data_IF_719818456668
#
_entry.id   IF_719818456668
#
_cell.length_a   1.000
_cell.length_b   1.000
_cell.length_c   1.000
_cell.angle_alpha   90.00
_cell.angle_beta   90.00
_cell.angle_gamma   90.00
#
_symmetry.space_group_name_H-M   'P 1'
#
loop_
_entity.id
_entity.type
_entity.pdbx_description
1 polymer ?
#
# COMPACT_ATOMS: atom_id res chain seq x y z
N UNK A 1 -82.66 -43.91 -25.65
CA UNK A 1 -82.72 -43.02 -24.94
C UNK A 1 -81.07 -43.10 -24.37
N UNK A 2 -80.17 -42.09 -24.60
CA UNK A 2 -78.56 -42.04 -24.45
C UNK A 2 -78.42 -41.32 -22.61
N UNK A 3 -78.09 -41.86 -22.13
CA UNK A 3 -77.76 -41.73 -20.52
C UNK A 3 -75.99 -40.90 -20.90
N UNK A 4 -75.47 -39.94 -20.98
CA UNK A 4 -74.15 -38.95 -20.95
C UNK A 4 -73.28 -39.37 -19.84
N UNK A 5 -72.94 -40.18 -19.25
CA UNK A 5 -71.50 -40.21 -18.41
C UNK A 5 -70.55 -38.97 -18.32
N UNK A 6 -70.77 -37.71 -17.24
CA UNK A 6 -69.40 -36.45 -17.08
C UNK A 6 -68.52 -37.38 -16.49
N UNK A 7 -67.31 -37.68 -17.01
CA UNK A 7 -66.21 -38.21 -16.68
C UNK A 7 -65.33 -36.66 -15.94
N UNK A 8 -65.35 -36.71 -14.76
CA UNK A 8 -64.84 -35.98 -14.12
C UNK A 8 -63.35 -36.14 -13.67
N UNK A 9 -62.80 -35.53 -14.67
CA UNK A 9 -60.84 -35.34 -14.43
C UNK A 9 -60.66 -34.61 -13.37
N UNK A 10 -60.13 -34.72 -12.43
CA UNK A 10 -59.55 -34.18 -11.10
C UNK A 10 -58.27 -34.08 -11.89
N UNK A 11 -57.60 -32.97 -12.39
CA UNK A 11 -56.43 -32.37 -12.34
C UNK A 11 -55.91 -32.23 -11.10
N UNK A 12 -54.84 -32.99 -10.64
CA UNK A 12 -53.82 -32.81 -9.46
C UNK A 12 -53.02 -32.14 -9.81
N UNK A 13 -52.98 -30.97 -9.62
CA UNK A 13 -51.90 -29.95 -9.67
C UNK A 13 -51.12 -29.94 -8.45
N UNK A 14 -50.18 -31.27 -8.44
CA UNK A 14 -48.96 -31.51 -7.88
C UNK A 14 -47.89 -30.07 -7.92
N UNK A 15 -48.27 -29.27 -6.83
CA UNK A 15 -47.61 -27.91 -6.06
C UNK A 15 -46.35 -28.91 -5.99
N UNK A 16 -45.18 -28.88 -6.66
CA UNK A 16 -43.86 -28.82 -6.51
C UNK A 16 -43.37 -27.82 -6.13
N UNK A 17 -43.64 -27.51 -4.75
CA UNK A 17 -42.67 -26.73 -3.54
C UNK A 17 -41.50 -27.14 -3.87
N UNK A 18 -41.03 -26.36 -4.95
CA UNK A 18 -38.82 -26.90 -4.41
C UNK A 18 -38.84 -25.94 -3.54
N UNK A 19 -38.64 -26.73 -2.39
CA UNK A 19 -38.19 -26.23 -1.22
C UNK A 19 -36.39 -26.24 -1.54
N UNK A 20 -35.83 -25.05 -2.17
CA UNK A 20 -34.54 -24.86 -2.29
C UNK A 20 -34.10 -24.63 -0.62
N UNK A 21 -33.81 -25.85 -0.57
CA UNK A 21 -33.62 -26.06 0.87
C UNK A 21 -31.44 -25.24 0.62
N UNK A 22 -31.76 -23.50 0.78
CA UNK A 22 -30.34 -22.98 1.34
C UNK A 22 -30.12 -23.55 2.38
N UNK A 23 -29.27 -24.01 2.59
CA UNK A 23 -28.65 -24.42 3.91
C UNK A 23 -28.02 -23.41 4.74
N UNK A 24 -28.79 -22.27 5.19
CA UNK A 24 -28.81 -22.09 6.71
C UNK A 24 -27.28 -22.42 6.92
N UNK A 25 -26.37 -21.11 6.54
CA UNK A 25 -24.98 -21.44 7.40
C UNK A 25 -25.40 -21.90 8.63
N UNK A 26 -25.23 -22.36 9.88
CA UNK A 26 -25.67 -22.39 11.13
C UNK A 26 -24.41 -21.46 11.71
N UNK A 27 -24.99 -20.44 12.25
CA UNK A 27 -24.04 -19.75 13.20
C UNK A 27 -23.73 -20.36 14.27
N UNK A 28 -23.09 -19.67 15.05
CA UNK A 28 -21.96 -20.70 16.16
C UNK A 28 -21.21 -19.49 17.45
N UNK A 29 -20.54 -19.77 17.51
CA UNK A 29 -19.21 -19.63 18.89
C UNK A 29 -18.30 -19.44 17.95
N UNK A 30 -17.71 -18.25 17.26
CA UNK A 30 -16.61 -18.20 16.96
C UNK A 30 -15.25 -17.50 17.17
N UNK A 31 -13.92 -17.94 17.29
CA UNK A 31 -12.94 -17.42 18.09
C UNK A 31 -11.54 -17.47 16.64
N UNK A 32 -11.08 -16.25 16.29
CA UNK A 32 -9.58 -15.93 15.20
C UNK A 32 -9.08 -15.24 16.34
N UNK A 33 -8.04 -15.22 15.31
CA UNK A 33 -6.59 -13.72 14.97
C UNK A 33 -6.24 -13.15 14.31
N UNK A 34 -6.05 -12.20 14.00
CA UNK A 34 -5.66 -11.69 13.09
C UNK A 34 -4.38 -10.30 12.66
N UNK A 35 -4.17 -9.70 11.81
CA UNK A 35 -3.53 -8.72 11.72
C UNK A 35 -4.51 -7.70 10.97
N UNK A 36 -4.03 -6.36 10.93
CA UNK A 36 -4.72 -4.59 10.25
C UNK A 36 -3.09 -4.86 9.71
N UNK A 37 -3.24 -4.53 8.30
CA UNK A 37 -1.69 -4.64 7.61
C UNK A 37 -2.30 -3.36 6.15
N UNK A 38 -1.27 -2.09 6.19
CA UNK A 38 -0.88 -1.40 4.86
C UNK A 38 0.44 -0.87 5.25
N UNK A 39 1.18 -0.85 5.88
CA UNK A 39 2.16 -1.58 7.25
C UNK A 39 1.55 -1.54 7.91
N UNK A 40 2.08 -2.32 9.00
CA UNK A 40 1.43 -2.65 10.26
C UNK A 40 0.76 -1.74 11.15
N UNK A 41 -0.76 -2.29 11.86
CA UNK A 41 -1.24 -1.12 12.68
C UNK A 41 -0.94 -1.23 14.24
N UNK A 42 -0.69 0.13 14.75
CA UNK A 42 -0.79 -0.26 16.08
C UNK A 42 -1.62 -0.01 17.14
N UNK A 43 -1.19 -0.30 18.21
CA UNK A 43 -1.91 -0.37 19.73
C UNK A 43 -2.38 0.88 19.53
N UNK A 44 -3.97 0.55 20.15
CA UNK A 44 -4.81 1.28 19.84
C UNK A 44 -6.06 1.58 19.07
N UNK A 45 -5.55 0.62 17.77
CA UNK A 45 -6.21 0.20 16.65
C UNK A 45 -7.19 -0.60 17.07
N UNK A 46 -8.87 -0.03 16.42
CA UNK A 46 -9.68 -0.21 16.68
C UNK A 46 -10.30 -1.37 15.68
N UNK A 47 -10.88 -2.53 16.02
CA UNK A 47 -11.34 -3.60 15.38
C UNK A 47 -12.58 -3.77 15.73
N UNK A 48 -13.77 -3.74 14.22
CA UNK A 48 -14.96 -3.98 14.59
C UNK A 48 -15.24 -5.13 13.91
N UNK A 49 -15.91 -5.57 14.51
CA UNK A 49 -16.73 -7.21 13.31
C UNK A 49 -18.33 -7.23 13.39
N UNK A 50 -18.67 -7.12 12.18
CA UNK A 50 -20.01 -7.08 12.21
C UNK A 50 -20.70 -8.19 11.42
N UNK A 51 -21.83 -9.24 11.96
CA UNK A 51 -22.18 -9.89 11.54
C UNK A 51 -22.64 -9.70 10.16
N UNK A 52 -22.72 -10.71 9.19
CA UNK A 52 -23.40 -10.08 7.71
C UNK A 52 -24.59 -11.64 7.89
N UNK A 53 -25.73 -11.40 6.83
CA UNK A 53 -26.45 -12.55 6.18
C UNK A 53 -25.67 -12.89 4.36
N UNK A 54 -26.50 -13.73 4.51
CA UNK A 54 -26.06 -13.91 3.16
C UNK A 54 -26.12 -13.77 1.80
N UNK A 55 -26.73 -12.32 2.49
CA UNK A 55 -26.76 -11.27 0.88
C UNK A 55 -25.88 -9.76 1.22
N UNK A 56 -24.98 -10.11 2.70
CA UNK A 56 -24.15 -9.58 3.02
C UNK A 56 -24.80 -8.08 3.75
N UNK A 57 -25.80 -8.26 3.86
CA UNK A 57 -26.71 -7.19 4.94
C UNK A 57 -26.26 -7.26 6.22
N UNK A 58 -26.30 -6.50 7.16
CA UNK A 58 -25.38 -6.49 8.85
C UNK A 58 -26.89 -6.72 9.09
N UNK A 59 -26.74 -7.97 10.66
CA UNK A 59 -28.00 -8.42 10.77
C UNK A 59 -28.01 -7.80 12.29
N UNK A 60 -27.29 -6.42 12.55
CA UNK A 60 -27.34 -6.13 13.65
C UNK A 60 -26.61 -6.56 15.12
N UNK A 61 -25.99 -7.65 14.70
CA UNK A 61 -25.00 -7.91 15.63
C UNK A 61 -24.13 -6.83 15.48
N UNK A 62 -22.77 -7.15 16.88
CA UNK A 62 -21.60 -6.37 16.56
C UNK A 62 -20.49 -6.36 17.84
N UNK A 63 -19.08 -6.93 17.26
CA UNK A 63 -18.35 -7.22 18.96
C UNK A 63 -16.91 -6.30 17.96
N UNK A 64 -16.08 -6.01 19.56
CA UNK A 64 -15.70 -4.93 19.14
C UNK A 64 -14.04 -5.54 19.91
N UNK A 65 -12.84 -5.13 19.55
CA UNK A 65 -11.67 -5.57 20.14
C UNK A 65 -10.71 -4.35 19.64
N UNK A 66 -9.71 -4.05 20.37
CA UNK A 66 -8.30 -3.37 20.26
C UNK A 66 -6.75 -4.20 19.71
N UNK A 67 -6.41 -3.32 18.89
CA UNK A 67 -4.32 -3.90 18.75
C UNK A 67 -4.07 -3.53 20.29
N UNK A 68 -3.45 -4.51 20.90
CA UNK A 68 -2.32 -4.39 21.94
C UNK A 68 -0.84 -4.26 21.78
N UNK A 69 -0.78 -4.57 20.50
CA UNK A 69 0.93 -4.83 20.11
C UNK A 69 1.30 -3.63 18.91
N UNK A 70 1.98 -3.16 18.52
CA UNK A 70 2.57 -2.61 17.36
C UNK A 70 2.86 -3.14 16.04
N UNK A 71 2.66 -4.56 16.06
CA UNK A 71 3.06 -5.74 15.24
C UNK A 71 1.22 -5.82 14.11
N UNK A 72 0.54 -5.30 14.42
CA UNK A 72 -0.62 -5.00 14.09
C UNK A 72 -2.05 -6.29 14.09
N UNK A 73 -1.56 -7.04 15.34
CA UNK A 73 -2.49 -8.41 15.87
C UNK A 73 -2.86 -7.65 16.44
N UNK A 74 -4.60 -8.61 16.70
CA UNK A 74 -5.71 -8.34 17.45
C UNK A 74 -6.26 -10.07 17.45
N UNK A 75 -7.09 -10.68 18.75
CA UNK A 75 -7.35 -11.59 19.07
C UNK A 75 -9.27 -11.17 19.46
N UNK A 76 -10.20 -12.20 19.14
CA UNK A 76 -11.65 -12.38 19.41
C UNK A 76 -11.89 -13.65 19.71
N UNK A 77 -12.97 -13.57 20.73
CA UNK A 77 -12.71 -14.58 21.52
C UNK A 77 -14.39 -15.02 21.73
N UNK A 78 -15.22 -15.80 21.82
CA UNK A 78 -16.78 -15.96 21.83
C UNK A 78 -18.00 -15.33 21.43
N UNK A 79 -17.25 -15.35 20.19
CA UNK A 79 -18.59 -14.17 19.32
C UNK A 79 -19.78 -15.57 18.96
N UNK A 80 -20.66 -15.02 19.05
CA UNK A 80 -21.71 -15.89 19.32
C UNK A 80 -22.73 -14.87 18.43
N UNK A 81 -22.82 -15.65 17.14
CA UNK A 81 -23.41 -15.37 15.87
C UNK A 81 -23.97 -16.49 14.80
N UNK A 82 -25.05 -15.83 14.38
CA UNK A 82 -26.24 -16.73 13.99
C UNK A 82 -25.67 -16.79 12.60
N UNK A 83 -25.05 -16.39 11.79
CA UNK A 83 -24.26 -16.49 10.54
C UNK A 83 -22.67 -16.63 10.58
N UNK A 84 -22.16 -17.65 9.78
CA UNK A 84 -20.44 -17.71 9.46
C UNK A 84 -20.53 -16.47 8.70
N UNK A 85 -20.81 -15.49 8.23
CA UNK A 85 -20.16 -14.13 7.41
C UNK A 85 -19.76 -13.03 8.66
N UNK A 86 -18.89 -12.38 8.04
CA UNK A 86 -18.69 -11.17 8.54
C UNK A 86 -17.94 -10.13 7.73
N UNK A 87 -18.05 -8.79 8.25
CA UNK A 87 -17.36 -7.65 8.03
C UNK A 87 -16.81 -6.96 9.11
N UNK A 88 -15.23 -6.97 8.75
CA UNK A 88 -14.18 -7.06 9.78
C UNK A 88 -13.62 -5.14 9.71
N UNK A 89 -13.64 -4.56 10.34
CA UNK A 89 -13.26 -3.20 9.93
C UNK A 89 -12.03 -3.02 10.94
N UNK A 90 -11.14 -2.55 10.97
CA UNK A 90 -9.87 -1.93 11.55
C UNK A 90 -9.83 -0.36 11.11
N UNK A 91 -9.81 0.80 12.33
CA UNK A 91 -9.16 1.50 12.21
C UNK A 91 -8.30 2.39 12.96
N UNK A 92 -7.20 2.81 12.64
CA UNK A 92 -6.53 3.11 13.55
C UNK A 92 -5.14 3.81 12.74
N UNK A 93 -3.87 4.00 13.42
CA UNK A 93 -2.58 4.60 12.80
C UNK A 93 -1.92 3.36 12.70
N UNK A 94 -0.93 3.54 11.40
CA UNK A 94 0.40 1.98 10.99
C UNK A 94 1.34 2.75 11.12
N UNK A 95 2.28 2.25 11.08
CA UNK A 95 3.79 2.18 10.68
C UNK A 95 3.41 2.33 8.90
N UNK A 96 4.13 3.41 8.32
CA UNK A 96 4.42 3.51 6.57
C UNK A 96 5.38 2.96 6.60
N UNK A 97 5.69 2.11 5.58
CA UNK A 97 6.64 1.71 5.39
C UNK A 97 7.42 2.19 4.54
N UNK A 98 6.90 2.81 3.65
CA UNK A 98 7.35 3.71 2.70
C UNK A 98 8.29 5.02 3.23
N UNK A 99 7.67 5.72 4.38
CA UNK A 99 8.07 6.75 5.09
C UNK A 99 9.29 5.83 6.08
N UNK A 100 9.37 4.91 6.95
CA UNK A 100 9.72 4.16 7.91
C UNK A 100 9.07 4.95 9.15
N UNK A 101 8.13 5.58 9.39
CA UNK A 101 7.89 6.53 10.01
C UNK A 101 6.31 6.01 10.73
N UNK A 102 5.44 6.96 11.95
CA UNK A 102 4.16 6.45 12.03
C UNK A 102 3.27 7.21 10.88
N UNK A 103 1.98 6.95 10.73
CA UNK A 103 1.37 7.67 9.78
C UNK A 103 0.53 8.94 10.51
N UNK A 104 0.15 9.46 9.45
CA UNK A 104 0.44 11.09 10.50
C UNK A 104 -1.30 11.20 10.74
N UNK A 105 -2.03 10.06 9.88
CA UNK A 105 -3.57 10.28 10.19
C UNK A 105 -3.93 8.61 9.89
N UNK A 106 -5.30 8.30 10.83
CA UNK A 106 -5.72 7.13 10.88
C UNK A 106 -6.36 6.80 9.52
N UNK A 107 -6.34 5.42 9.29
CA UNK A 107 -6.76 4.91 8.27
C UNK A 107 -7.55 3.34 8.32
N UNK A 108 -8.78 3.76 7.68
CA UNK A 108 -9.80 2.50 7.72
C UNK A 108 -9.71 1.16 6.62
N UNK A 109 -9.21 0.30 7.04
CA UNK A 109 -9.72 -0.91 6.31
C UNK A 109 -10.59 -2.10 6.19
N UNK A 110 -11.14 -2.93 5.52
CA UNK A 110 -11.95 -3.76 6.21
C UNK A 110 -11.86 -5.16 5.24
N UNK A 111 -12.18 -5.79 5.66
CA UNK A 111 -12.34 -7.34 5.24
C UNK A 111 -13.71 -8.30 5.06
N UNK A 112 -13.91 -9.05 4.35
CA UNK A 112 -15.01 -9.92 4.13
C UNK A 112 -14.97 -10.79 4.20
N UNK A 113 -15.22 -11.91 5.36
CA UNK A 113 -14.75 -13.56 5.78
C UNK A 113 -15.94 -14.28 6.22
N UNK A 114 -15.65 -15.67 6.31
CA UNK A 114 -16.71 -16.39 6.48
C UNK A 114 -15.15 -17.17 7.67
N UNK A 115 -16.05 -16.96 8.77
CA UNK A 115 -15.75 -17.65 10.03
C UNK A 115 -15.52 -18.90 10.37
N UNK A 116 -16.27 -19.96 9.23
CA UNK A 116 -16.64 -21.31 9.62
C UNK A 116 -15.46 -21.72 9.44
N UNK A 117 -14.35 -21.31 8.71
CA UNK A 117 -13.01 -22.04 8.07
C UNK A 117 -11.89 -21.36 8.41
N UNK A 118 -11.74 -20.13 8.96
CA UNK A 118 -10.32 -19.25 8.65
C UNK A 118 -10.61 -19.46 10.74
N UNK A 119 -9.26 -19.68 11.06
CA UNK A 119 -8.78 -19.14 12.53
C UNK A 119 -8.13 -18.43 12.75
N UNK A 120 -7.57 -17.54 11.36
CA UNK A 120 -7.19 -16.27 10.84
C UNK A 120 -7.62 -15.29 9.91
N UNK A 121 -8.09 -14.48 10.59
CA UNK A 121 -8.94 -13.00 9.32
C UNK A 121 -7.82 -12.07 9.51
N UNK A 122 -6.90 -11.98 8.48
CA UNK A 122 -6.05 -10.48 8.26
C UNK A 122 -7.40 -9.21 7.39
N UNK A 123 -6.83 -8.11 7.97
CA UNK A 123 -7.53 -6.72 7.00
C UNK A 123 -6.54 -6.35 6.33
N UNK A 124 -6.27 -6.53 5.71
CA UNK A 124 -5.88 -5.23 4.26
C UNK A 124 -5.70 -5.01 2.95
N UNK A 125 -4.92 -3.72 2.77
CA UNK A 125 -5.17 -3.25 1.64
C UNK A 125 -6.26 -4.28 0.32
N UNK A 126 -5.60 -5.30 0.35
CA UNK A 126 -6.18 -6.18 -0.79
C UNK A 126 -7.22 -6.36 -0.47
N UNK A 127 -7.73 -6.98 1.03
CA UNK A 127 -9.16 -7.41 1.32
C UNK A 127 -10.08 -5.97 0.99
N UNK A 128 -9.29 -4.56 1.24
CA UNK A 128 -10.20 -3.44 1.62
C UNK A 128 -9.92 -3.20 -0.01
N UNK A 129 -9.80 -3.21 -0.98
CA UNK A 129 -9.86 -2.94 -2.66
C UNK A 129 -10.91 -4.31 -2.89
N UNK A 130 -11.11 -5.56 -2.61
CA UNK A 130 -11.74 -6.38 -3.22
C UNK A 130 -12.92 -6.72 -3.04
N UNK A 131 -13.16 -5.88 -1.54
CA UNK A 131 -14.50 -6.33 -1.03
C UNK A 131 -15.77 -6.03 -1.72
N UNK A 132 -15.49 -4.28 -2.72
CA UNK A 132 -17.08 -3.66 -3.36
C UNK A 132 -17.23 -4.73 -4.36
N UNK A 133 -16.09 -5.21 -5.30
CA UNK A 133 -16.23 -6.24 -6.38
C UNK A 133 -16.89 -7.32 -5.77
N UNK A 134 -16.66 -8.29 -4.36
CA UNK A 134 -17.56 -9.39 -3.53
C UNK A 134 -18.57 -8.86 -3.12
N UNK A 135 -19.31 -7.81 -3.30
CA UNK A 135 -20.75 -7.35 -2.98
C UNK A 135 -21.21 -7.39 -4.02
N UNK A 136 -20.29 -6.77 -5.03
CA UNK A 136 -21.11 -6.38 -6.14
C UNK A 136 -21.60 -8.46 -7.38
N UNK A 137 -20.60 -9.18 -6.93
CA UNK A 137 -21.07 -10.57 -7.36
C UNK A 137 -22.17 -11.30 -6.46
N UNK A 138 -22.02 -11.29 -5.45
CA UNK A 138 -23.05 -11.67 -4.22
C UNK A 138 -24.24 -11.39 -4.57
N UNK A 139 -24.78 -9.89 -4.87
CA UNK A 139 -25.69 -9.00 -5.68
C UNK A 139 -26.04 -9.34 -6.88
N UNK A 140 -25.25 -9.95 -7.38
CA UNK A 140 -25.58 -10.63 -9.10
C UNK A 140 -26.31 -12.18 -8.83
N UNK A 141 -26.21 -12.53 -7.82
CA UNK A 141 -26.59 -13.66 -7.46
C UNK A 141 -24.96 -15.10 -7.51
N UNK A 142 -23.95 -14.64 -7.16
CA UNK A 142 -22.74 -15.49 -7.10
C UNK A 142 -22.98 -16.06 -5.19
N UNK A 143 -22.71 -17.16 -5.39
CA UNK A 143 -22.35 -17.66 -3.61
C UNK A 143 -21.08 -16.30 -2.94
N UNK A 144 -21.28 -16.45 -1.54
CA UNK A 144 -20.07 -15.91 -1.11
C UNK A 144 -18.31 -16.31 -1.78
N UNK A 145 -18.15 -17.55 -1.40
CA UNK A 145 -17.37 -18.08 -1.74
C UNK A 145 -16.69 -18.37 -3.08
N UNK A 146 -17.71 -18.20 -4.28
CA UNK A 146 -17.47 -17.97 -5.63
C UNK A 146 -17.24 -16.38 -6.38
N UNK A 147 -17.93 -15.26 -5.14
CA UNK A 147 -17.71 -13.90 -5.46
C UNK A 147 -16.29 -13.80 -5.13
N UNK A 148 -15.74 -14.30 -3.92
CA UNK A 148 -14.51 -13.65 -3.30
C UNK A 148 -13.52 -14.58 -3.89
N UNK A 149 -13.65 -15.51 -4.48
CA UNK A 149 -12.79 -16.23 -5.53
C UNK A 149 -12.13 -15.99 -6.81
N UNK A 150 -13.81 -14.89 -7.42
CA UNK A 150 -13.50 -14.39 -8.10
C UNK A 150 -12.71 -12.76 -8.18
N UNK A 151 -12.84 -12.62 -7.07
CA UNK A 151 -12.78 -11.00 -7.03
C UNK A 151 -11.14 -11.08 -6.77
N UNK A 152 -10.69 -12.02 -6.30
CA UNK A 152 -9.53 -12.44 -5.91
C UNK A 152 -8.54 -12.66 -6.88
N UNK A 153 -9.15 -13.40 -7.92
CA UNK A 153 -8.56 -13.87 -8.91
C UNK A 153 -8.60 -12.41 -10.17
N UNK A 154 -9.31 -11.71 -10.71
CA UNK A 154 -9.12 -10.80 -11.27
C UNK A 154 -8.32 -9.59 -10.89
N UNK A 155 -8.51 -9.33 -9.28
CA UNK A 155 -7.35 -8.55 -8.90
C UNK A 155 -5.96 -9.02 -8.95
N UNK A 156 -5.66 -10.39 -9.11
CA UNK A 156 -4.21 -11.17 -9.32
C UNK A 156 -3.87 -10.75 -10.71
N UNK A 157 -4.83 -10.73 -11.69
CA UNK A 157 -4.75 -10.25 -12.67
C UNK A 157 -4.22 -8.71 -13.05
N UNK A 158 -5.04 -7.99 -12.35
CA UNK A 158 -4.16 -6.96 -12.15
C UNK A 158 -2.96 -6.44 -11.71
N UNK A 159 -2.98 -7.49 -11.01
CA UNK A 159 -1.35 -7.43 -10.23
C UNK A 159 -0.26 -7.42 -11.58
N UNK A 160 -0.79 -8.55 -11.97
CA UNK A 160 0.19 -9.23 -13.20
C UNK A 160 0.65 -10.48 -12.93
N UNK A 161 -0.05 -11.29 -12.20
CA UNK A 161 0.01 -12.76 -11.44
C UNK A 161 -1.34 -13.31 -12.27
N UNK A 162 -0.03 -14.05 -13.35
CA UNK A 162 -0.50 -15.12 -14.11
C UNK A 162 -1.10 -16.99 -13.27
N UNK A 163 -0.14 -16.90 -12.61
CA UNK A 163 -0.87 -18.03 -11.55
C UNK A 163 -1.29 -17.95 -10.20
N UNK A 164 -2.41 -17.88 -10.33
CA UNK A 164 -3.34 -17.27 -9.06
C UNK A 164 -2.65 -17.96 -7.93
N UNK A 165 -2.78 -17.55 -7.38
CA UNK A 165 -2.66 -18.38 -5.71
C UNK A 165 -4.42 -18.73 -5.27
N UNK A 166 -4.22 -19.47 -4.99
CA UNK A 166 -6.06 -19.86 -3.88
C UNK A 166 -5.73 -19.87 -2.63
N UNK A 167 -5.04 -19.42 -2.17
CA UNK A 167 -5.39 -18.68 -0.67
C UNK A 167 -6.31 -16.99 -0.71
N UNK A 168 -7.11 -17.17 -0.06
CA UNK A 168 -7.86 -15.78 0.96
C UNK A 168 -6.81 -15.11 0.99
N UNK A 169 -6.97 -13.51 0.53
CA UNK A 169 -6.33 -12.30 0.88
C UNK A 169 -6.61 -11.97 2.37
N UNK A 170 -7.18 -12.42 3.17
CA UNK A 170 -7.27 -12.35 4.42
C UNK A 170 -6.22 -13.27 4.97
N UNK A 171 -5.59 -14.18 4.30
CA UNK A 171 -4.83 -14.99 4.74
C UNK A 171 -3.16 -14.63 4.60
N UNK A 172 -3.23 -13.53 4.00
CA UNK A 172 -1.95 -12.74 3.64
C UNK A 172 -1.61 -11.97 4.92
N UNK A 173 0.02 -12.22 5.05
CA UNK A 173 1.00 -11.01 6.23
C UNK A 173 1.58 -11.01 5.64
N UNK A 174 2.19 -9.44 5.45
CA UNK A 174 3.24 -8.16 5.45
C UNK A 174 4.58 -8.97 5.89
N UNK A 175 4.37 -9.37 7.23
CA UNK A 175 5.37 -10.15 8.15
C UNK A 175 5.80 -11.52 7.74
N UNK A 176 5.47 -12.13 6.88
CA UNK A 176 5.56 -13.67 6.63
C UNK A 176 6.30 -13.78 5.20
N UNK A 177 7.02 -14.91 5.55
CA UNK A 177 7.69 -15.26 3.60
C UNK A 177 7.13 -15.95 3.09
N UNK A 178 7.27 -16.13 1.38
CA UNK A 178 6.36 -16.35 0.47
C UNK A 178 6.00 -15.10 -0.44
N UNK A 179 5.79 -15.93 -1.97
CA UNK A 179 5.27 -15.00 -2.91
C UNK A 179 3.85 -14.48 -2.36
N UNK A 180 3.09 -15.42 -2.16
CA UNK A 180 1.89 -14.99 -1.59
C UNK A 180 1.70 -13.62 -0.55
N UNK A 181 2.41 -13.00 0.41
CA UNK A 181 2.63 -12.61 1.18
C UNK A 181 3.36 -11.19 0.72
N UNK A 182 4.19 -11.67 -0.46
CA UNK A 182 5.26 -10.27 -0.89
C UNK A 182 4.10 -9.88 -2.06
N UNK A 183 3.65 -10.03 -2.64
CA UNK A 183 2.16 -9.44 -3.55
C UNK A 183 1.48 -8.65 -2.89
N UNK A 184 1.08 -8.92 -1.62
CA UNK A 184 0.50 -7.88 -0.60
C UNK A 184 1.58 -7.07 -0.14
N UNK A 185 2.92 -7.28 0.26
CA UNK A 185 3.23 -6.28 0.81
C UNK A 185 3.61 -5.31 -0.38
N UNK A 186 4.01 -5.85 -1.76
CA UNK A 186 4.39 -5.03 -2.88
C UNK A 186 3.28 -4.24 -3.35
N UNK A 187 2.26 -4.64 -2.92
CA UNK A 187 0.78 -3.73 -3.56
C UNK A 187 0.75 -2.54 -2.46
N UNK A 188 0.78 -2.80 -1.15
CA UNK A 188 1.02 -2.23 0.09
C UNK A 188 1.63 -0.86 -0.20
N UNK A 189 2.93 -1.49 -0.80
CA UNK A 189 4.20 -0.52 -0.84
C UNK A 189 3.70 0.46 -2.42
N UNK A 190 3.15 0.17 -3.19
CA UNK A 190 2.75 0.75 -4.84
C UNK A 190 1.64 1.98 -4.49
N UNK A 191 0.49 1.45 -3.66
CA UNK A 191 -0.21 2.16 -2.98
C UNK A 191 0.06 3.73 -2.32
N UNK A 192 1.07 4.13 -2.29
CA UNK A 192 1.99 5.53 -1.35
C UNK A 192 2.99 5.34 -2.00
N UNK A 193 3.24 7.05 -2.18
CA UNK A 193 4.60 7.69 -2.54
C UNK A 193 5.32 8.39 -1.54
N UNK A 194 6.67 8.09 -1.14
CA UNK A 194 7.81 8.71 -0.79
C UNK A 194 7.90 9.31 -0.01
N UNK A 195 7.30 11.27 -0.44
CA UNK A 195 7.61 12.44 0.00
C UNK A 195 6.20 13.17 0.03
N UNK A 196 6.11 14.01 1.13
CA UNK A 196 5.54 14.96 1.14
C UNK A 196 6.16 15.86 0.12
N UNK A 197 6.14 16.00 -1.22
CA UNK A 197 6.76 16.45 -2.56
C UNK A 197 6.09 17.76 -2.77
N UNK A 198 4.86 17.90 -2.79
CA UNK A 198 4.05 19.40 -2.44
C UNK A 198 3.02 19.86 -1.64
N UNK A 199 3.07 20.59 -0.66
CA UNK A 199 2.23 21.77 -0.07
C UNK A 199 0.83 21.67 -0.37
N UNK A 200 0.82 21.29 -1.60
CA UNK A 200 -0.44 21.68 -2.44
C UNK A 200 -1.52 20.63 -2.35
N UNK A 201 -0.68 19.38 -2.19
CA UNK A 201 -2.15 17.86 -2.38
C UNK A 201 -2.08 18.06 -0.98
N UNK A 202 -3.92 16.84 -1.12
CA UNK A 202 -3.73 16.02 0.47
C UNK A 202 -2.79 15.65 1.04
N UNK A 203 -3.20 16.11 2.44
CA UNK A 203 -1.71 14.71 3.79
C UNK A 203 -1.61 13.49 2.63
N UNK A 204 -1.16 12.75 2.81
CA UNK A 204 -0.60 11.59 2.60
C UNK A 204 -1.68 10.39 2.61
N UNK A 205 -2.19 10.18 3.99
CA UNK A 205 -3.10 9.52 4.21
C UNK A 205 -4.61 9.62 3.48
N UNK A 206 -4.72 10.68 3.14
CA UNK A 206 -5.91 11.23 2.61
C UNK A 206 -5.47 10.96 1.05
N UNK A 207 -4.65 11.10 0.24
CA UNK A 207 -4.04 10.67 -0.99
C UNK A 207 -3.97 8.88 -1.17
N UNK A 208 -3.74 8.29 0.19
CA UNK A 208 -3.83 6.98 0.24
C UNK A 208 -5.35 6.34 0.31
N UNK A 209 -5.90 7.37 1.09
CA UNK A 209 -8.07 6.84 0.83
C UNK A 209 -8.18 7.10 -0.18
N UNK A 210 -8.00 8.31 -1.05
CA UNK A 210 -8.95 8.43 -2.39
C UNK A 210 -7.68 7.05 -3.23
N UNK A 211 -6.89 7.03 -3.23
CA UNK A 211 -6.59 6.49 -4.20
C UNK A 211 -7.15 4.45 -3.52
N UNK A 212 -7.21 4.36 -2.75
CA UNK A 212 -8.09 3.16 -2.27
C UNK A 212 -9.47 2.89 -2.98
N UNK A 213 -10.05 3.95 -2.57
CA UNK A 213 -11.62 3.97 -2.85
C UNK A 213 -11.54 4.27 -3.96
N UNK A 214 -11.18 5.00 -5.12
CA UNK A 214 -11.05 4.90 -6.64
C UNK A 214 -10.73 3.54 -7.42
N UNK A 215 -9.58 3.04 -6.66
CA UNK A 215 -9.60 1.51 -6.79
C UNK A 215 -10.51 0.59 -6.81
N UNK A 216 -11.06 0.43 -5.59
CA UNK A 216 -12.27 -0.25 -4.92
C UNK A 216 -13.47 -0.02 -6.12
N UNK A 217 -13.37 1.33 -6.25
CA UNK A 217 -14.64 1.28 -7.01
C UNK A 217 -15.00 1.43 -8.46
N UNK A 218 -13.48 1.91 -9.28
CA UNK A 218 -13.61 1.15 -10.12
C UNK A 218 -13.71 -0.39 -10.76
N UNK A 219 -12.61 -0.95 -10.22
CA UNK A 219 -12.85 -2.65 -9.81
C UNK A 219 -13.90 -3.33 -9.59
N UNK A 220 -15.26 -2.24 -8.75
CA UNK A 220 -16.07 -3.11 -8.40
C UNK A 220 -17.55 -3.57 -8.96
N UNK A 221 -17.29 -2.61 -10.65
CA UNK A 221 -18.17 -2.73 -11.47
C UNK A 221 -17.70 -3.91 -12.29
N UNK A 222 -16.77 -4.04 -13.14
CA UNK A 222 -16.72 -5.06 -13.80
C UNK A 222 -15.47 -6.11 -13.69
N UNK A 223 -14.81 -6.16 -12.32
CA UNK A 223 -13.37 -6.56 -11.58
C UNK A 223 -11.98 -6.20 -12.70
N UNK A 224 -12.07 -5.20 -13.27
CA UNK A 224 -10.84 -4.75 -13.80
C UNK A 224 -10.57 -3.07 -13.53
N UNK A 225 -9.78 -2.69 -13.63
CA UNK A 225 -9.16 -1.18 -12.80
C UNK A 225 -8.92 -0.46 -14.59
N UNK A 226 -9.97 0.27 -14.99
CA UNK A 226 -10.33 0.68 -16.37
C UNK A 226 -9.70 2.26 -16.52
N UNK A 227 -9.29 2.85 -15.26
CA UNK A 227 -9.17 4.50 -14.92
C UNK A 227 -7.66 4.34 -15.17
N UNK A 228 -7.19 5.08 -16.37
CA UNK A 228 -5.67 4.77 -16.65
C UNK A 228 -4.90 5.58 -15.81
N UNK A 229 -5.47 6.87 -14.99
CA UNK A 229 -5.19 7.90 -14.18
C UNK A 229 -4.65 6.63 -12.65
N UNK A 230 -5.33 6.12 -12.64
CA UNK A 230 -5.16 5.25 -11.10
C UNK A 230 -3.77 4.53 -11.40
N UNK A 231 -3.70 3.95 -12.78
CA UNK A 231 -2.29 3.05 -13.14
C UNK A 231 -1.29 4.34 -13.15
N UNK A 232 -1.32 4.93 -14.09
CA UNK A 232 -0.58 6.23 -13.47
C UNK A 232 0.18 6.59 -12.48
N UNK A 233 -1.19 6.87 -11.54
CA UNK A 233 -0.46 7.05 -9.96
C UNK A 233 -0.08 5.81 -9.19
N UNK A 234 -0.14 4.73 -9.27
CA UNK A 234 0.78 3.71 -8.93
C UNK A 234 1.80 3.20 -9.55
N UNK A 235 2.21 3.58 -11.18
CA UNK A 235 3.56 3.64 -11.52
C UNK A 235 4.37 4.79 -11.41
N UNK A 236 3.89 6.11 -11.47
CA UNK A 236 4.07 7.31 -10.74
C UNK A 236 4.49 6.89 -8.76
N UNK A 237 3.87 6.13 -8.39
CA UNK A 237 4.26 5.99 -6.81
C UNK A 237 5.37 5.13 -7.27
N UNK A 238 5.88 4.22 -8.14
CA UNK A 238 7.14 3.24 -7.70
C UNK A 238 7.99 3.86 -8.29
N UNK A 239 8.21 4.86 -9.44
CA UNK A 239 9.19 5.59 -9.88
C UNK A 239 9.95 6.03 -8.63
N UNK A 240 9.25 6.46 -7.99
CA UNK A 240 9.80 7.67 -6.74
C UNK A 240 10.33 7.15 -5.66
N UNK A 241 10.29 5.75 -5.36
CA UNK A 241 10.44 4.87 -4.57
C UNK A 241 11.64 3.70 -4.52
N UNK A 242 12.59 3.53 -3.32
CA UNK A 242 14.28 3.02 -2.95
C UNK A 242 13.33 1.71 -2.25
N UNK A 243 13.53 0.57 -3.05
CA UNK A 243 12.93 -0.67 -2.66
C UNK A 243 13.95 -0.86 -1.48
N UNK A 244 15.18 -1.09 -1.55
CA UNK A 244 16.05 -1.39 -0.56
C UNK A 244 15.92 -0.35 0.92
N UNK A 245 15.30 1.05 0.16
CA UNK A 245 15.36 1.24 1.96
C UNK A 245 13.96 1.20 2.64
N UNK A 246 12.94 0.83 1.70
CA UNK A 246 11.76 0.48 2.14
C UNK A 246 11.94 -1.23 3.02
N UNK A 247 12.59 -1.91 2.64
CA UNK A 247 13.02 -3.01 3.32
C UNK A 247 13.69 -3.27 4.74
N UNK A 248 14.78 -1.71 4.64
CA UNK A 248 15.32 -1.57 5.75
C UNK A 248 14.40 -0.89 6.94
N UNK A 249 13.37 -0.14 6.43
CA UNK A 249 12.33 0.27 7.50
C UNK A 249 11.55 -0.70 7.58
N UNK A 250 11.25 -1.57 7.20
CA UNK A 250 10.25 -2.79 7.89
C UNK A 250 10.92 -3.65 8.53
N UNK A 251 12.60 -4.05 8.44
CA UNK A 251 13.26 -4.80 8.75
C UNK A 251 13.79 -3.94 10.08
N UNK A 252 13.71 -2.97 10.37
CA UNK A 252 14.46 -2.14 11.38
C UNK A 252 13.16 -1.54 12.70
N UNK A 253 12.06 -1.62 12.02
CA UNK A 253 10.15 -1.65 12.69
C UNK A 253 10.27 -2.70 13.36
N UNK A 254 10.28 -3.84 13.15
CA UNK A 254 10.04 -5.53 13.05
C UNK A 254 11.18 -5.61 14.27
N UNK A 255 12.66 -5.30 13.75
CA UNK A 255 13.72 -5.55 14.86
C UNK A 255 13.26 -4.46 16.19
N UNK A 256 12.83 -3.17 16.22
CA UNK A 256 12.66 -2.82 17.04
C UNK A 256 11.69 -2.93 18.06
N UNK A 257 10.67 -4.20 17.69
CA UNK A 257 9.81 -5.03 18.78
C UNK A 257 9.80 -6.18 19.57
N UNK A 258 11.03 -6.36 18.98
CA UNK A 258 11.67 -7.69 19.30
C UNK A 258 11.68 -8.72 18.27
N UNK A 259 10.78 -9.02 17.36
CA UNK A 259 10.19 -9.88 16.24
C UNK A 259 11.27 -10.21 15.20
N UNK A 260 12.04 -11.08 15.13
CA UNK A 260 12.54 -11.67 13.71
C UNK A 260 12.04 -11.93 12.99
N UNK A 261 11.09 -11.00 12.28
CA UNK A 261 10.60 -11.02 10.58
C UNK A 261 11.47 -10.99 9.59
N UNK A 262 11.73 -11.95 8.84
CA UNK A 262 12.36 -11.82 7.51
C UNK A 262 11.27 -11.44 6.39
N UNK A 263 11.50 -10.34 5.83
CA UNK A 263 10.68 -9.33 5.04
C UNK A 263 10.51 -10.47 3.65
N UNK A 264 9.53 -10.76 2.89
CA UNK A 264 9.40 -11.64 1.88
C UNK A 264 9.84 -10.39 0.28
N UNK A 265 10.27 -11.26 -0.62
CA UNK A 265 10.69 -10.68 -1.97
C UNK A 265 9.70 -9.88 -2.69
N UNK A 266 9.21 -8.59 -1.80
CA UNK A 266 8.34 -7.65 -2.34
C UNK A 266 9.08 -7.05 -3.69
N UNK A 267 9.86 -7.24 -3.97
CA UNK A 267 10.69 -6.16 -5.31
C UNK A 267 10.25 -6.91 -6.46
N UNK A 268 10.35 -8.08 -6.65
CA UNK A 268 10.04 -8.87 -7.87
C UNK A 268 8.16 -8.87 -8.21
N UNK A 269 7.25 -8.60 -7.11
CA UNK A 269 6.07 -8.51 -7.23
C UNK A 269 5.95 -7.01 -8.23
N UNK A 270 6.69 -5.89 -7.56
CA UNK A 270 6.46 -4.95 -8.25
C UNK A 270 7.13 -4.39 -9.52
N UNK A 271 8.23 -5.43 -9.91
CA UNK A 271 8.61 -5.41 -11.12
C UNK A 271 7.75 -6.32 -11.86
N UNK A 272 6.79 -7.15 -11.73
CA UNK A 272 6.20 -7.91 -12.08
C UNK A 272 5.11 -6.70 -12.71
N UNK A 273 4.55 -5.69 -11.75
CA UNK A 273 3.36 -4.78 -11.52
C UNK A 273 3.72 -3.95 -12.29
N UNK A 274 5.20 -3.80 -13.01
CA UNK A 274 5.77 -2.51 -13.91
C UNK A 274 5.55 -3.17 -15.55
N UNK A 275 5.61 -4.28 -15.22
CA UNK A 275 5.94 -5.25 -16.95
C UNK A 275 4.79 -5.57 -17.08
N UNK A 276 3.47 -6.11 -16.38
CA UNK A 276 2.21 -5.71 -16.84
C UNK A 276 1.25 -4.17 -17.44
N UNK A 277 2.10 -3.60 -16.72
CA UNK A 277 1.33 -1.94 -17.37
C UNK A 277 1.95 -1.12 -18.18
N UNK A 278 2.96 -1.67 -18.47
CA UNK A 278 4.55 -0.71 -19.45
C UNK A 278 3.56 -0.75 -20.58
N UNK A 279 2.63 -0.94 -21.27
CA UNK A 279 1.97 -0.24 -22.17
C UNK A 279 1.04 0.65 -22.17
N UNK A 280 1.17 1.24 -21.12
CA UNK A 280 0.42 2.48 -20.45
C UNK A 280 1.27 3.30 -20.50
N UNK A 281 2.74 3.21 -20.08
CA UNK A 281 3.82 3.92 -20.29
C UNK A 281 4.52 4.18 -21.55
N UNK A 282 4.20 3.65 -22.78
CA UNK A 282 4.53 3.69 -23.85
C UNK A 282 5.07 4.97 -24.41
N UNK A 283 4.78 6.36 -23.54
CA UNK A 283 5.87 7.28 -23.81
C UNK A 283 6.90 7.95 -23.21
N UNK A 284 7.13 7.30 -22.20
CA UNK A 284 8.03 7.16 -20.94
C UNK A 284 9.05 5.94 -21.00
N UNK A 285 10.25 6.76 -22.25
CA UNK A 285 10.87 5.71 -22.38
C UNK A 285 12.65 6.05 -21.49
N UNK A 286 12.49 5.03 -20.32
CA UNK A 286 12.92 5.07 -18.91
C UNK A 286 14.63 4.74 -19.53
N UNK A 287 15.39 5.99 -19.39
CA UNK A 287 16.48 5.09 -19.77
C UNK A 287 17.12 3.92 -19.22
N UNK A 288 17.87 3.04 -19.86
CA UNK A 288 18.25 1.73 -19.57
C UNK A 288 19.33 1.92 -18.39
N UNK A 289 19.15 2.55 -17.62
CA UNK A 289 19.64 2.66 -16.41
C UNK A 289 19.31 2.20 -15.28
N UNK A 290 19.08 0.86 -15.08
CA UNK A 290 19.54 0.09 -13.90
C UNK A 290 19.46 0.96 -12.63
N UNK A 291 18.63 1.08 -12.04
CA UNK A 291 18.51 1.87 -10.74
C UNK A 291 19.85 2.08 -10.31
N UNK A 292 20.95 2.68 -10.33
CA UNK A 292 22.65 2.69 -10.04
C UNK A 292 22.39 2.18 -7.90
N UNK A 293 22.74 1.17 -8.12
CA UNK A 293 23.22 0.32 -7.12
C UNK A 293 23.61 1.35 -5.51
N UNK A 294 23.01 0.98 -4.63
CA UNK A 294 23.11 1.97 -3.68
C UNK A 294 24.91 2.16 -3.87
N UNK A 295 25.12 3.58 -3.55
CA UNK A 295 26.44 4.02 -3.92
C UNK A 295 27.07 3.61 -2.40
N UNK A 296 27.58 2.48 -2.36
CA UNK A 296 28.48 1.62 -1.01
C UNK A 296 29.82 2.93 -0.74
N UNK A 297 29.69 3.27 0.53
CA UNK A 297 30.71 4.24 0.91
C UNK A 297 31.80 3.23 0.89
N UNK A 298 33.02 4.39 1.43
CA UNK A 298 34.28 3.35 1.48
C UNK A 298 34.57 2.46 2.73
N UNK A 299 33.32 1.99 3.32
CA UNK A 299 33.45 1.30 4.47
C UNK A 299 32.88 0.31 4.62
N UNK A 300 31.71 0.33 3.34
CA UNK A 300 30.73 -0.86 2.97
C UNK A 300 29.36 -0.92 3.54
N UNK A 301 29.18 0.88 4.11
CA UNK A 301 28.03 0.91 4.81
C UNK A 301 27.11 2.17 3.65
N UNK A 302 26.13 1.52 4.02
CA UNK A 302 24.87 2.27 2.86
C UNK A 302 24.24 3.88 3.35
N UNK A 303 24.89 5.07 2.80
CA UNK A 303 24.31 6.20 3.36
C UNK A 303 22.98 6.64 3.66
N UNK A 304 22.67 7.00 4.73
CA UNK A 304 21.75 7.43 4.96
C UNK A 304 20.84 8.51 4.11
N UNK A 305 21.28 8.36 3.15
CA UNK A 305 20.92 9.68 1.75
C UNK A 305 20.78 8.89 0.48
N UNK A 306 19.70 9.43 -0.30
CA UNK A 306 19.40 9.09 -1.60
C UNK A 306 19.57 10.35 -2.29
N UNK A 307 20.05 10.66 -3.51
CA UNK A 307 20.40 10.86 -4.54
C UNK A 307 19.46 10.84 -5.58
N UNK A 308 18.45 11.41 -5.73
CA UNK A 308 17.52 11.03 -7.54
C UNK A 308 17.53 11.73 -8.50
N UNK A 309 17.57 11.82 -9.42
CA UNK A 309 17.58 12.90 -10.68
C UNK A 309 15.94 12.71 -11.33
N UNK A 310 15.24 13.94 -10.51
CA UNK A 310 14.20 14.10 -11.02
C UNK A 310 13.69 14.50 -12.45
N UNK A 311 14.62 15.03 -12.94
CA UNK A 311 14.31 16.08 -14.83
C UNK A 311 13.28 15.88 -15.43
N UNK A 312 13.05 14.30 -15.13
CA UNK A 312 11.80 13.74 -16.71
C UNK A 312 10.69 14.13 -15.79
N UNK A 313 10.55 14.32 -14.63
CA UNK A 313 8.73 14.77 -14.20
C UNK A 313 8.63 15.95 -14.46
N UNK A 314 9.34 17.04 -14.59
CA UNK A 314 8.97 18.18 -14.11
C UNK A 314 9.16 19.39 -15.67
N UNK A 315 10.10 18.62 -16.07
CA UNK A 315 10.42 19.68 -17.40
C UNK A 315 11.71 20.56 -17.05
N UNK A 316 11.70 20.69 -15.28
CA UNK A 316 13.33 21.38 -14.74
C UNK A 316 14.00 20.41 -14.68
N UNK A 317 15.25 20.84 -14.46
CA UNK A 317 16.40 19.44 -13.99
C UNK A 317 16.21 20.04 -12.30
N UNK A 318 15.87 18.90 -11.62
CA UNK A 318 15.60 18.81 -10.25
C UNK A 318 16.41 17.28 -10.11
N UNK A 319 17.15 17.63 -9.22
CA UNK A 319 17.54 16.14 -7.98
C UNK A 319 16.76 16.52 -6.55
N UNK A 320 16.21 15.17 -6.48
CA UNK A 320 15.94 15.00 -4.84
C UNK A 320 17.09 14.62 -4.31
N UNK A 321 17.25 15.53 -3.17
CA UNK A 321 17.84 14.87 -2.04
C UNK A 321 17.03 14.85 -0.80
N UNK A 322 17.23 13.09 -0.15
CA UNK A 322 16.51 12.87 0.69
C UNK A 322 17.49 11.92 1.57
N UNK A 323 17.36 12.68 2.88
CA UNK A 323 18.13 12.05 4.25
C UNK A 323 17.42 11.74 5.36
N UNK A 324 17.61 10.41 5.98
CA UNK A 324 17.37 10.13 7.21
C UNK A 324 17.96 10.14 8.52
N UNK A 325 17.87 11.68 9.60
CA UNK A 325 18.80 11.03 10.68
C UNK A 325 18.68 10.18 11.72
N UNK A 326 19.96 9.68 11.74
CA UNK A 326 19.94 8.32 12.46
C UNK A 326 19.41 8.69 14.20
N UNK A 327 19.29 7.88 14.57
CA UNK A 327 18.24 8.05 16.42
C UNK A 327 20.02 8.28 17.28
N UNK A 328 19.27 9.68 17.90
CA UNK A 328 20.75 10.56 18.59
C UNK A 328 21.54 10.68 18.01
N UNK A 329 22.02 10.70 15.95
CA UNK A 329 22.97 11.67 15.64
C UNK A 329 22.38 12.77 14.74
N UNK A 330 23.28 13.59 14.69
CA UNK A 330 23.56 14.68 14.02
C UNK A 330 24.00 14.60 12.69
N UNK A 331 22.67 15.30 11.74
CA UNK A 331 22.81 14.86 10.23
C UNK A 331 23.35 16.62 9.74
N UNK A 332 24.09 16.71 8.76
CA UNK A 332 24.21 17.86 7.92
C UNK A 332 24.31 17.26 6.41
N UNK A 333 23.36 17.78 5.51
CA UNK A 333 24.03 17.92 3.75
C UNK A 333 24.27 19.79 3.85
N UNK A 334 25.31 19.12 3.01
CA UNK A 334 25.96 20.59 2.52
C UNK A 334 25.86 20.31 1.00
N UNK A 335 25.84 21.18 0.24
CA UNK A 335 25.54 21.34 -1.38
C UNK A 335 26.06 22.54 -1.87
N UNK A 336 27.38 22.30 -2.81
CA UNK A 336 28.13 23.37 -3.27
C UNK A 336 27.81 23.15 -4.75
N UNK A 337 27.90 24.29 -5.10
CA UNK A 337 27.84 24.43 -6.90
C UNK A 337 26.39 25.58 -7.20
N UNK A 338 25.92 25.22 -8.38
CA UNK A 338 25.57 26.25 -9.39
C UNK A 338 23.43 25.98 -8.65
N UNK A 339 23.93 25.58 -7.64
CA UNK A 339 22.12 24.21 -7.27
C UNK A 339 21.83 25.48 -5.94
N UNK A 340 20.09 25.68 -5.46
CA UNK A 340 19.73 26.37 -4.93
C UNK A 340 18.61 25.00 -4.43
N UNK A 341 18.40 24.97 -3.18
CA UNK A 341 17.05 24.40 -2.56
C UNK A 341 15.61 25.05 -3.05
N UNK A 342 14.49 23.98 -3.15
CA UNK A 342 13.32 24.35 -2.96
C UNK A 342 12.89 25.03 -1.70
N UNK A 343 11.82 25.64 -2.34
CA UNK A 343 11.19 26.66 -0.77
C UNK A 343 10.24 25.60 0.37
N UNK A 344 9.99 24.42 -0.48
CA UNK A 344 9.35 22.96 0.18
C UNK A 344 10.55 22.79 1.18
N UNK A 345 10.69 22.81 2.36
CA UNK A 345 11.13 22.11 3.51
C UNK A 345 10.53 22.02 4.61
N UNK A 346 10.40 20.67 5.10
CA UNK A 346 9.61 20.23 6.70
C UNK A 346 10.33 20.71 7.52
N UNK A 347 9.47 21.23 8.08
CA UNK A 347 9.39 21.41 9.47
C UNK A 347 10.59 21.32 10.22
N UNK A 348 11.76 21.21 10.66
CA UNK A 348 12.61 20.52 11.30
C UNK A 348 14.00 20.60 10.76
N UNK A 349 14.32 21.71 9.50
CA UNK A 349 15.53 21.69 8.93
C UNK A 349 15.90 22.92 8.99
N UNK A 350 17.15 23.62 9.20
CA UNK A 350 17.56 24.89 8.86
C UNK A 350 18.26 24.74 7.48
N UNK A 351 18.07 25.69 6.78
CA UNK A 351 18.72 26.05 5.55
C UNK A 351 19.41 27.22 6.07
N UNK A 352 21.25 27.23 5.50
CA UNK A 352 22.01 28.42 5.59
C UNK A 352 22.24 28.39 4.02
N UNK A 353 22.39 29.61 3.32
CA UNK A 353 22.73 29.57 1.86
C UNK A 353 24.35 30.02 2.10
N UNK A 354 25.07 29.84 1.36
CA UNK A 354 26.39 30.03 1.38
C UNK A 354 26.87 31.17 0.16
N UNK A 355 27.71 31.47 -0.32
CA UNK A 355 28.01 32.42 -1.47
C UNK A 355 27.94 31.74 -2.95
N UNK A 356 28.27 29.87 -2.63
CA UNK A 356 28.44 28.78 -3.45
C UNK A 356 27.51 27.97 -2.82
N UNK A 357 26.57 27.45 -2.71
CA UNK A 357 25.42 26.40 -2.21
C UNK A 357 24.82 27.04 -0.91
N UNK A 358 24.75 25.95 -0.64
CA UNK A 358 23.79 25.90 1.18
C UNK A 358 24.06 24.64 1.69
N UNK A 359 23.76 24.60 3.16
CA UNK A 359 23.84 23.68 4.46
C UNK A 359 22.61 23.66 4.62
N UNK A 360 22.20 22.09 4.76
CA UNK A 360 20.87 21.72 5.32
C UNK A 360 21.80 21.60 6.52
N UNK A 361 20.66 21.54 8.17
CA UNK A 361 21.07 20.84 9.06
C UNK A 361 19.86 20.39 9.88
N UNK A 362 19.47 19.09 10.03
CA UNK A 362 18.63 18.78 11.00
C UNK A 362 18.31 19.11 12.38
N UNK A 363 16.96 19.84 12.76
CA UNK A 363 17.00 20.11 14.28
C UNK A 363 16.27 19.00 15.26
N UNK A 364 15.85 17.68 14.34
CA UNK A 364 14.93 17.08 14.93
C UNK A 364 15.74 15.25 14.79
N UNK A 365 15.88 14.40 16.29
CA UNK A 365 16.45 13.46 15.55
C UNK A 365 15.00 12.69 14.80
N UNK A 366 15.22 11.48 13.71
CA UNK A 366 14.95 10.59 13.32
C UNK A 366 13.72 11.18 12.52
N UNK A 367 13.90 12.45 11.50
CA UNK A 367 12.80 12.92 10.67
C UNK A 367 13.29 12.42 9.58
N UNK A 368 12.63 12.18 7.95
CA UNK A 368 12.70 11.94 7.05
C UNK A 368 13.27 13.54 6.57
N UNK A 369 14.46 13.79 5.78
CA UNK A 369 14.49 15.12 5.06
C UNK A 369 14.49 14.70 3.88
N UNK A 370 13.49 15.32 3.11
CA UNK A 370 13.62 15.50 1.89
C UNK A 370 13.56 17.00 1.14
N UNK A 371 14.47 17.51 0.27
CA UNK A 371 14.51 18.64 -0.28
C UNK A 371 14.65 18.22 -1.84
N UNK A 372 13.78 19.39 -2.78
CA UNK A 372 14.54 19.29 -3.71
C UNK A 372 15.66 20.33 -4.64
N UNK A 373 16.57 19.77 -4.95
CA UNK A 373 17.32 20.75 -5.44
C UNK A 373 17.57 21.15 -6.68
N UNK A 374 17.47 22.56 -7.00
CA UNK A 374 16.91 23.19 -8.71
C UNK A 374 18.67 23.45 -8.92
N UNK A 375 18.63 23.66 -10.26
CA UNK A 375 19.86 24.11 -11.01
C UNK A 375 19.66 25.49 -10.90
N UNK A 376 20.52 26.42 -10.90
CA UNK A 376 20.63 27.87 -11.19
C UNK A 376 20.66 28.83 -12.15
N UNK A 377 20.81 27.94 -13.09
CA UNK A 377 20.81 27.87 -14.66
C UNK A 377 20.44 26.92 -15.36
N UNK A 378 19.28 26.89 -16.28
CA UNK A 378 18.68 26.10 -16.87
C UNK A 378 19.28 25.81 -18.60
N UNK A 379 19.74 26.92 -18.66
CA UNK A 379 20.52 27.31 -20.18
C UNK A 379 21.84 26.91 -20.01
N UNK A 380 22.89 26.55 -19.44
CA UNK A 380 24.62 26.14 -18.71
C UNK A 380 24.26 25.36 -18.43
N UNK A 381 25.75 24.21 -19.10
CA UNK A 381 26.25 22.91 -18.68
C UNK A 381 26.80 23.83 -16.70
N UNK A 382 26.38 22.61 -15.99
CA UNK A 382 26.82 22.74 -14.57
C UNK A 382 26.98 21.52 -13.96
N UNK A 383 27.30 21.94 -12.44
CA UNK A 383 26.94 20.99 -11.55
C UNK A 383 27.31 21.50 -10.07
N UNK A 384 26.83 20.45 -9.47
CA UNK A 384 26.41 20.85 -7.94
C UNK A 384 27.77 19.28 -7.23
N UNK A 385 27.91 19.94 -5.77
CA UNK A 385 28.70 18.79 -5.61
C UNK A 385 27.65 18.31 -3.99
N UNK A 386 27.22 17.46 -3.42
CA UNK A 386 26.43 17.28 -2.45
C UNK A 386 27.40 16.30 -1.39
N UNK A 387 27.29 16.78 -0.16
CA UNK A 387 28.28 16.19 0.93
C UNK A 387 27.39 16.24 2.29
N UNK A 388 27.40 14.74 2.42
CA UNK A 388 26.57 14.33 3.88
C UNK A 388 27.21 13.99 5.00
N UNK A 389 27.36 14.38 6.09
CA UNK A 389 27.68 14.13 7.29
C UNK A 389 26.73 13.89 8.39
N UNK A 390 27.36 13.01 9.10
CA UNK A 390 26.57 12.12 10.18
C UNK A 390 27.70 12.07 11.81
N UNK A 391 27.45 12.66 11.88
CA UNK A 391 28.00 12.68 13.45
C UNK A 391 29.81 12.88 12.70
N UNK A 392 29.90 13.88 12.17
CA UNK A 392 31.42 13.80 11.43
C UNK A 392 32.02 15.18 10.81
N UNK A 393 33.08 15.66 11.17
CA UNK A 393 33.31 16.70 10.04
C UNK A 393 33.74 16.76 9.10
N UNK A 394 33.72 15.30 8.68
CA UNK A 394 34.24 14.98 7.43
C UNK A 394 32.87 14.57 6.67
N UNK A 395 32.71 14.71 5.30
CA UNK A 395 31.73 13.60 4.56
C UNK A 395 32.05 12.80 4.88
N UNK A 396 30.49 12.01 5.38
CA UNK A 396 30.61 10.33 4.94
C UNK A 396 29.83 9.84 3.82
N UNK A 397 29.38 10.65 2.70
CA UNK A 397 29.18 10.56 1.28
C UNK A 397 29.16 11.94 0.46
N UNK A 398 29.80 11.79 -0.31
CA UNK A 398 30.15 12.71 -1.14
C UNK A 398 29.22 12.16 -2.86
N UNK A 399 28.80 13.21 -3.69
CA UNK A 399 28.06 12.76 -4.91
C UNK A 399 28.00 14.12 -6.03
N UNK A 400 28.94 13.81 -7.04
CA UNK A 400 28.30 15.12 -8.09
C UNK A 400 27.69 14.84 -8.55
N UNK A 401 26.59 15.88 -8.93
CA UNK A 401 25.64 16.31 -10.04
C UNK A 401 26.22 17.00 -11.38
N UNK A 402 25.71 16.86 -11.97
CA UNK A 402 25.97 17.48 -13.36
C UNK A 402 24.92 17.29 -15.01
N UNK A 403 24.48 18.49 -15.10
CA UNK A 403 23.69 18.44 -15.96
C UNK A 403 24.58 19.40 -17.44
N UNK A 404 23.51 19.24 -17.88
CA UNK A 404 23.72 19.32 -20.06
C UNK A 404 22.32 20.86 -19.62
N UNK A 405 23.05 21.87 -20.33
CA UNK A 405 22.01 22.93 -20.41
C UNK A 405 21.24 22.77 -22.03
N UNK A 406 20.29 23.59 -22.64
CA UNK A 406 19.94 23.65 -23.85
C UNK A 406 18.79 22.28 -23.86
N UNK A 407 17.31 22.98 -23.17
CA UNK A 407 16.39 23.01 -23.53
C UNK A 407 15.67 23.64 -25.02
N UNK A 408 15.35 23.65 -25.48
CA UNK A 408 14.37 24.06 -26.81
C UNK A 408 13.49 23.84 -26.43
N UNK A 409 12.65 24.63 -26.06
CA UNK A 409 11.24 24.83 -26.11
C UNK A 409 10.42 24.41 -27.60
#
# INVERSE_FOLDING_TARGET
>A
MKTKSIVLSLALIGLLALASCTKEKAGGVFSFTGKVQKGPFVTGTTITVNELNESLGQTGKSFTTSITSDDGSFSLSNLEMESDLALLTGNGFYFNEVLGELSSAQVTLQALADLSNDETVNINVLTHITKARIETLVREGKSFSDAKRQAEGEFQDFLGVTDHFNQGFEQMSIASQGDFNAMLLAFSIILQRPSHFLEVVPTLPAELTWLMTNLSTDFADNGAIGKEELVDTLLYNISMQDQAYIRRHIENYYSGLGLDVQIPDFESYITLFQAAHQESVAEYTYPDEASPAPEIGPGGEVPNILVKDMTQFDGEQAYVVAAITPLGKSLKVKVTGAAHPSTSLNNGWVVTNQTDGFTIEAQRQNELVSMLVYLADENRDGSATIEYYEDSETPTFTKQITWTGGWDH
#
